data_IF_473820414099
#
_entry.id   IF_473820414099
#
_cell.length_a   1.000
_cell.length_b   1.000
_cell.length_c   1.000
_cell.angle_alpha   90.00
_cell.angle_beta   90.00
_cell.angle_gamma   90.00
#
_symmetry.space_group_name_H-M   'P 1'
#
loop_
_entity.id
_entity.type
_entity.pdbx_description
1 polymer ?
#
# COMPACT_ATOMS: atom_id res chain seq x y z
N UNK A 1 -4.91 -10.25 26.14
CA UNK A 1 -5.80 -8.97 25.32
C UNK A 1 -6.83 -9.81 24.70
N UNK A 2 -7.83 -9.86 24.86
CA UNK A 2 -8.52 -10.61 24.13
C UNK A 2 -8.90 -9.54 22.36
N UNK A 3 -8.98 -10.21 21.49
CA UNK A 3 -8.93 -9.61 20.15
C UNK A 3 -10.26 -10.10 19.74
N UNK A 4 -11.01 -9.01 19.62
CA UNK A 4 -12.48 -8.95 18.51
C UNK A 4 -12.42 -8.45 17.44
N UNK A 5 -13.33 -9.16 16.31
CA UNK A 5 -13.62 -8.63 14.71
C UNK A 5 -14.30 -8.24 15.12
N UNK A 6 -14.39 -6.64 14.44
CA UNK A 6 -15.30 -5.52 14.10
C UNK A 6 -15.70 -5.44 13.26
N UNK A 7 -16.85 -4.77 13.10
CA UNK A 7 -17.41 -4.11 11.49
C UNK A 7 -17.55 -3.04 11.97
N UNK A 8 -16.82 -2.05 11.02
CA UNK A 8 -16.34 -0.71 11.01
C UNK A 8 -16.67 -0.09 9.89
N UNK A 9 -17.42 1.29 10.55
CA UNK A 9 -17.99 2.00 9.23
C UNK A 9 -17.00 3.70 9.59
N UNK A 10 -16.54 4.48 8.54
CA UNK A 10 -16.11 5.26 8.02
C UNK A 10 -16.16 5.84 7.00
N UNK A 11 -16.12 7.29 6.93
CA UNK A 11 -16.11 8.19 4.87
C UNK A 11 -16.58 6.88 4.35
N UNK A 12 -18.07 6.69 4.41
CA UNK A 12 -19.15 5.81 3.67
C UNK A 12 -18.37 4.45 3.06
N UNK A 13 -17.24 3.96 3.82
CA UNK A 13 -16.68 2.82 3.38
C UNK A 13 -17.13 1.63 4.51
N UNK A 14 -17.56 0.51 4.72
CA UNK A 14 -17.62 -0.63 5.19
C UNK A 14 -16.23 -1.71 5.29
N UNK A 15 -15.94 -1.81 6.43
CA UNK A 15 -14.59 -2.63 6.09
C UNK A 15 -14.81 -3.92 7.92
N UNK A 16 -14.40 -4.84 8.13
CA UNK A 16 -13.70 -5.53 9.22
C UNK A 16 -12.43 -5.69 9.25
N UNK A 17 -11.99 -5.21 10.75
CA UNK A 17 -11.13 -4.79 11.34
C UNK A 17 -11.00 -6.03 12.36
N UNK A 18 -9.61 -6.69 12.28
CA UNK A 18 -9.41 -7.72 13.11
C UNK A 18 -8.29 -6.97 14.49
N UNK A 19 -8.95 -6.43 15.17
CA UNK A 19 -8.01 -5.42 16.76
C UNK A 19 -8.38 -5.85 17.86
N UNK A 20 -7.35 -5.32 18.96
CA UNK A 20 -7.76 -5.21 20.30
C UNK A 20 -9.34 -3.94 20.38
N UNK A 21 -10.08 -4.60 21.51
CA UNK A 21 -11.02 -3.45 22.07
C UNK A 21 -10.00 -1.96 22.40
N UNK A 22 -9.24 -1.83 22.92
CA UNK A 22 -8.15 -0.78 23.04
C UNK A 22 -7.63 -0.64 21.78
N UNK A 23 -7.70 -0.64 20.82
CA UNK A 23 -7.20 -0.04 19.65
C UNK A 23 -9.09 0.42 19.06
N UNK A 24 -9.71 0.05 18.88
CA UNK A 24 -10.90 0.29 19.13
C UNK A 24 -11.48 1.62 19.57
N UNK A 25 -11.16 1.36 20.78
CA UNK A 25 -11.62 2.60 21.72
C UNK A 25 -10.49 4.13 21.53
N UNK A 26 -9.20 3.78 21.43
CA UNK A 26 -8.60 4.93 20.54
C UNK A 26 -9.31 5.44 19.51
N UNK A 27 -9.40 4.83 18.39
CA UNK A 27 -9.85 5.25 17.56
C UNK A 27 -11.44 6.17 17.85
N UNK A 28 -12.31 5.60 18.76
CA UNK A 28 -13.50 6.08 18.85
C UNK A 28 -13.47 7.49 19.35
N UNK A 29 -12.08 7.45 20.52
CA UNK A 29 -12.03 8.92 21.36
C UNK A 29 -11.13 9.72 20.20
N UNK A 30 -10.38 9.56 19.57
CA UNK A 30 -9.91 10.27 18.90
C UNK A 30 -10.92 10.91 17.41
N UNK A 31 -11.96 10.12 17.32
CA UNK A 31 -13.23 10.46 16.54
C UNK A 31 -14.12 11.17 17.13
N UNK A 32 -13.97 11.49 18.10
CA UNK A 32 -14.88 12.29 19.21
C UNK A 32 -14.27 13.81 20.27
N UNK A 33 -13.18 13.92 19.59
CA UNK A 33 -12.04 14.79 19.90
C UNK A 33 -13.26 16.07 19.16
N UNK A 34 -12.89 17.16 20.10
CA UNK A 34 -13.23 18.51 19.47
C UNK A 34 -12.55 18.56 18.62
N UNK A 35 -13.06 18.99 17.31
CA UNK A 35 -12.38 19.80 15.54
C UNK A 35 -11.99 20.97 15.63
N UNK A 36 -10.71 21.69 15.00
CA UNK A 36 -10.07 22.47 14.91
C UNK A 36 -11.10 23.38 14.27
N UNK A 37 -10.52 24.87 14.16
CA UNK A 37 -12.04 25.87 13.03
C UNK A 37 -11.22 25.06 11.52
N UNK A 38 -9.64 24.93 11.23
CA UNK A 38 -9.29 24.45 9.92
C UNK A 38 -9.90 23.10 9.75
N UNK A 39 -10.26 21.72 10.62
CA UNK A 39 -10.91 20.54 10.33
C UNK A 39 -12.27 21.20 9.85
N UNK A 40 -13.18 21.64 10.66
CA UNK A 40 -14.23 22.22 10.15
C UNK A 40 -14.12 22.73 8.95
N UNK A 41 -13.52 23.53 8.76
CA UNK A 41 -13.67 24.29 7.14
C UNK A 41 -13.11 23.26 6.16
N UNK A 42 -12.29 22.15 6.17
CA UNK A 42 -12.12 21.61 5.18
C UNK A 42 -13.53 20.47 4.89
N UNK A 43 -14.19 20.42 6.08
CA UNK A 43 -15.21 19.07 6.53
C UNK A 43 -16.87 20.04 5.69
N UNK A 44 -16.49 20.85 5.96
CA UNK A 44 -17.82 21.91 5.56
C UNK A 44 -18.73 21.25 4.74
N UNK A 45 -18.41 20.96 3.72
CA UNK A 45 -19.26 20.46 2.52
C UNK A 45 -19.61 18.70 2.86
N UNK A 46 -19.03 18.24 3.38
CA UNK A 46 -19.26 16.64 3.76
C UNK A 46 -20.96 16.45 4.52
N UNK A 47 -21.05 15.41 4.10
CA UNK A 47 -22.47 15.01 4.29
C UNK A 47 -22.33 14.79 6.03
N UNK A 48 -23.66 14.87 6.86
CA UNK A 48 -23.67 14.63 8.17
C UNK A 48 -23.56 13.08 8.49
N UNK A 49 -22.68 12.53 9.33
CA UNK A 49 -21.88 11.41 9.62
C UNK A 49 -21.20 10.95 8.78
N UNK A 50 -20.33 11.68 7.75
CA UNK A 50 -19.25 11.16 7.26
C UNK A 50 -18.23 11.08 7.72
N UNK A 51 -17.66 11.53 8.53
CA UNK A 51 -16.39 11.46 9.33
C UNK A 51 -16.46 11.02 10.68
N UNK A 52 -17.85 10.23 11.03
CA UNK A 52 -17.67 9.41 12.07
C UNK A 52 -17.43 7.92 12.14
N UNK A 53 -16.61 7.99 12.90
CA UNK A 53 -16.39 6.43 13.45
C UNK A 53 -17.38 5.17 14.06
N UNK A 54 -17.77 4.31 13.27
CA UNK A 54 -18.45 3.59 13.97
C UNK A 54 -17.90 1.98 14.12
N UNK A 55 -18.01 1.22 14.97
CA UNK A 55 -17.48 0.00 15.22
C UNK A 55 -18.18 -1.01 16.00
N UNK A 56 -19.03 -1.77 15.78
CA UNK A 56 -19.85 -3.04 16.44
C UNK A 56 -18.95 -4.32 16.65
N UNK A 57 -18.81 -4.95 17.30
CA UNK A 57 -18.62 -6.35 17.66
C UNK A 57 -19.10 -7.26 16.41
N UNK A 58 -18.03 -7.39 15.63
CA UNK A 58 -18.74 -8.65 14.45
C UNK A 58 -19.59 -10.02 15.38
N UNK A 59 -20.47 -10.16 15.26
CA UNK A 59 -21.37 -11.59 14.74
C UNK A 59 -21.51 -12.80 13.97
N UNK A 60 -20.50 -13.65 13.92
CA UNK A 60 -20.21 -14.93 12.82
C UNK A 60 -21.23 -15.32 12.40
N UNK A 61 -22.38 -15.48 13.53
CA UNK A 61 -23.64 -16.37 13.76
C UNK A 61 -24.69 -16.04 12.65
N UNK A 62 -24.37 -14.62 12.66
CA UNK A 62 -25.46 -13.67 11.46
C UNK A 62 -25.50 -14.37 10.27
N UNK A 63 -25.72 -15.60 9.90
CA UNK A 63 -25.38 -16.38 8.83
C UNK A 63 -26.02 -15.06 7.42
N UNK A 64 -25.14 -14.64 6.83
CA UNK A 64 -25.01 -13.78 5.63
C UNK A 64 -24.18 -13.88 4.81
N UNK A 65 -24.09 -14.41 3.51
CA UNK A 65 -22.37 -13.91 2.69
C UNK A 65 -22.63 -12.89 2.71
N UNK A 66 -21.97 -11.42 3.15
CA UNK A 66 -21.53 -10.71 3.85
C UNK A 66 -20.19 -9.87 2.65
N UNK A 67 -20.19 -8.82 1.88
CA UNK A 67 -19.43 -8.35 1.04
C UNK A 67 -18.67 -7.41 1.60
N UNK A 68 -17.71 -7.02 1.92
CA UNK A 68 -16.82 -6.16 2.37
C UNK A 68 -15.76 -5.86 1.60
N UNK A 69 -15.42 -4.06 1.60
CA UNK A 69 -14.32 -3.93 0.86
C UNK A 69 -13.26 -4.37 1.45
N UNK A 70 -12.68 -4.08 2.10
CA UNK A 70 -11.48 -4.22 2.92
C UNK A 70 -11.51 -5.22 4.53
N UNK A 71 -10.53 -6.02 4.57
CA UNK A 71 -10.15 -7.11 5.61
C UNK A 71 -8.90 -6.29 6.57
N UNK A 72 -8.93 -5.58 7.83
CA UNK A 72 -8.16 -4.82 8.54
C UNK A 72 -6.87 -6.06 9.38
N UNK A 73 -6.38 -6.27 9.67
CA UNK A 73 -5.25 -7.25 10.54
C UNK A 73 -4.29 -6.23 11.16
N UNK A 74 -4.19 -5.41 12.49
CA UNK A 74 -3.12 -5.13 12.76
C UNK A 74 -2.55 -6.61 13.72
N UNK A 75 -1.04 -7.00 13.54
CA UNK A 75 -0.19 -8.05 13.74
C UNK A 75 0.69 -7.73 15.00
N UNK A 76 -0.06 -6.73 15.71
CA UNK A 76 0.57 -6.26 17.21
C UNK A 76 0.33 -7.63 17.99
N UNK A 77 -0.95 -8.17 17.83
CA UNK A 77 -1.33 -9.19 18.19
C UNK A 77 0.09 -10.67 18.27
N UNK A 78 -0.02 -11.03 19.76
CA UNK A 78 0.60 -12.12 19.76
C UNK A 78 0.32 -13.70 19.81
N UNK A 79 -1.21 -13.86 19.15
CA UNK A 79 -2.05 -14.61 18.65
C UNK A 79 -2.18 -15.05 17.11
N UNK A 80 -2.17 -16.10 17.14
CA UNK A 80 -1.97 -17.11 15.58
C UNK A 80 -3.14 -16.30 14.89
N UNK A 81 -3.22 -15.54 13.62
CA UNK A 81 -4.48 -15.21 12.77
C UNK A 81 -5.23 -16.54 12.60
N UNK A 82 -5.05 -17.24 12.29
CA UNK A 82 -5.61 -18.86 12.20
C UNK A 82 -7.01 -18.88 13.27
N UNK A 83 -7.01 -18.16 14.36
CA UNK A 83 -7.78 -18.63 15.28
C UNK A 83 -9.03 -17.95 15.03
N UNK A 84 -9.10 -16.59 14.16
CA UNK A 84 -9.90 -15.39 13.58
C UNK A 84 -10.51 -16.02 11.98
N UNK A 85 -9.91 -17.76 11.54
CA UNK A 85 -10.02 -17.91 10.13
C UNK A 85 -12.00 -18.77 9.82
N UNK A 86 -11.98 -19.18 10.98
CA UNK A 86 -13.40 -20.00 11.44
C UNK A 86 -14.56 -18.63 11.48
N UNK A 87 -14.37 -17.86 12.08
CA UNK A 87 -15.23 -16.61 12.17
C UNK A 87 -15.23 -15.43 10.85
N UNK A 88 -14.09 -15.27 10.15
CA UNK A 88 -14.53 -14.80 8.65
C UNK A 88 -14.16 -15.76 7.29
N UNK A 89 -14.11 -17.33 7.20
CA UNK A 89 -14.70 -17.79 6.09
C UNK A 89 -15.21 -17.88 5.24
N UNK A 90 -16.62 -17.46 5.77
CA UNK A 90 -17.50 -16.76 4.83
C UNK A 90 -17.82 -14.95 4.14
N UNK A 91 -16.89 -14.55 4.76
CA UNK A 91 -16.36 -13.32 4.30
C UNK A 91 -15.79 -13.27 2.76
N UNK A 92 -16.09 -12.29 1.73
CA UNK A 92 -15.68 -11.80 0.68
C UNK A 92 -15.35 -10.40 0.79
N UNK A 93 -14.01 -10.48 0.16
CA UNK A 93 -13.49 -8.86 0.92
C UNK A 93 -12.53 -8.97 -0.59
N UNK A 94 -12.25 -7.31 -1.30
CA UNK A 94 -11.18 -7.24 -2.37
C UNK A 94 -9.79 -6.60 -2.13
N UNK A 95 -10.11 -5.76 -0.59
CA UNK A 95 -8.87 -5.27 -0.47
C UNK A 95 -8.27 -6.23 0.90
N UNK A 96 -7.33 -6.02 1.41
CA UNK A 96 -6.74 -6.21 2.45
C UNK A 96 -5.65 -5.59 3.42
N UNK A 97 -5.47 -5.34 4.15
CA UNK A 97 -4.95 -4.05 4.99
C UNK A 97 -4.45 -4.86 6.53
N UNK A 98 -3.10 -4.54 6.24
CA UNK A 98 -1.91 -5.16 7.12
C UNK A 98 -0.90 -3.94 7.97
N UNK A 99 -1.14 -4.15 9.33
CA UNK A 99 -0.65 -3.09 10.11
C UNK A 99 0.19 -3.83 11.31
N UNK A 100 1.62 -3.67 11.16
CA UNK A 100 2.24 -4.32 12.32
C UNK A 100 2.61 -6.17 12.06
N UNK A 101 2.37 -7.01 10.68
CA UNK A 101 1.94 -7.71 10.76
C UNK A 101 3.13 -8.50 10.28
N UNK A 102 3.30 -9.97 10.44
CA UNK A 102 4.16 -10.80 9.86
C UNK A 102 2.99 -11.46 9.08
N UNK A 103 3.18 -11.20 8.27
CA UNK A 103 2.98 -11.89 6.30
C UNK A 103 2.96 -12.72 5.99
N UNK A 104 3.79 -13.70 6.14
CA UNK A 104 4.01 -15.39 6.17
C UNK A 104 3.34 -15.96 6.41
N UNK A 105 2.55 -15.58 7.88
CA UNK A 105 1.32 -16.54 8.63
C UNK A 105 0.06 -15.95 8.27
N UNK A 106 -0.03 -15.27 7.69
CA UNK A 106 -1.37 -14.98 6.78
C UNK A 106 -2.09 -15.58 6.34
N UNK A 107 -2.94 -16.22 6.67
CA UNK A 107 -3.78 -16.80 5.82
C UNK A 107 -5.98 -17.15 6.24
N UNK A 108 -5.69 -16.34 4.84
CA UNK A 108 -7.22 -16.13 4.83
C UNK A 108 -8.39 -17.08 3.96
N UNK A 109 -9.29 -17.41 3.97
CA UNK A 109 -10.02 -18.76 2.85
C UNK A 109 -10.25 -18.03 1.50
N UNK A 110 -10.58 -16.85 2.05
CA UNK A 110 -10.89 -15.88 -0.19
C UNK A 110 -9.45 -15.18 -0.21
N UNK A 111 -8.29 -15.36 0.12
CA UNK A 111 -7.01 -14.50 -0.08
C UNK A 111 -7.47 -14.70 -1.90
N UNK A 112 -7.78 -15.98 -2.22
CA UNK A 112 -8.20 -15.81 -4.27
C UNK A 112 -8.77 -14.13 -4.58
N UNK A 113 -9.68 -13.99 -3.82
CA UNK A 113 -10.20 -12.62 -4.31
C UNK A 113 -9.70 -11.62 -4.13
N UNK A 114 -8.39 -11.07 -3.48
CA UNK A 114 -8.32 -9.82 -2.85
C UNK A 114 -7.22 -9.25 -4.15
N UNK A 115 -7.64 -8.14 -4.43
CA UNK A 115 -7.04 -7.33 -5.65
C UNK A 115 -6.13 -6.70 -5.10
N UNK A 116 -6.64 -5.54 -4.12
CA UNK A 116 -5.49 -4.48 -3.61
C UNK A 116 -4.84 -4.99 -2.03
N UNK A 117 -3.59 -4.90 -1.67
CA UNK A 117 -3.15 -4.87 -0.52
C UNK A 117 -2.30 -3.69 -0.19
N UNK A 118 -2.82 -3.48 1.42
CA UNK A 118 -2.15 -2.25 2.15
C UNK A 118 -1.00 -2.93 2.94
N UNK A 119 -0.11 -2.57 3.36
CA UNK A 119 0.84 -2.54 4.04
C UNK A 119 2.14 -1.51 4.87
N UNK A 120 1.40 -1.24 6.52
CA UNK A 120 2.07 -0.43 6.80
C UNK A 120 2.96 -0.87 8.06
N UNK A 121 3.05 0.05 9.14
CA UNK A 121 3.62 -0.02 10.44
C UNK A 121 4.95 -0.98 10.08
N UNK A 122 5.06 -2.28 11.50
CA UNK A 122 6.45 -2.63 11.27
C UNK A 122 6.36 -3.81 10.78
N UNK A 123 5.29 -4.16 9.78
CA UNK A 123 5.16 -5.12 8.95
C UNK A 123 6.26 -5.76 8.22
N UNK A 124 6.49 -7.33 8.33
CA UNK A 124 7.51 -8.30 7.92
C UNK A 124 7.39 -9.13 7.31
N UNK A 125 8.18 -10.07 6.37
CA UNK A 125 7.55 -10.71 5.68
C UNK A 125 7.43 -11.38 4.94
N UNK A 126 7.17 -12.22 3.91
CA UNK A 126 6.68 -12.40 2.34
C UNK A 126 5.40 -12.40 2.30
N UNK A 127 4.99 -11.12 1.03
CA UNK A 127 3.86 -11.49 0.42
C UNK A 127 4.19 -12.19 -0.92
N UNK A 128 3.42 -13.38 -0.46
CA UNK A 128 3.51 -14.73 -1.26
C UNK A 128 2.43 -14.65 -2.29
N UNK A 129 2.54 -14.17 -4.01
CA UNK A 129 1.58 -13.59 -4.99
C UNK A 129 1.17 -15.06 -5.39
N UNK A 130 1.34 -16.32 -4.89
CA UNK A 130 0.44 -17.80 -5.14
C UNK A 130 -0.67 -17.89 -4.34
N UNK A 131 -0.88 -17.36 -2.99
CA UNK A 131 -1.60 -16.95 -1.68
C UNK A 131 -2.61 -15.96 -2.58
N UNK A 132 -1.96 -14.85 -3.13
CA UNK A 132 -2.82 -13.85 -3.57
C UNK A 132 -2.85 -14.13 -5.32
N UNK A 133 -3.87 -14.48 -5.83
CA UNK A 133 -3.24 -15.20 -7.22
C UNK A 133 -4.46 -14.01 -8.26
N UNK A 134 -5.23 -13.60 -7.54
CA UNK A 134 -5.90 -11.83 -7.92
C UNK A 134 -5.34 -10.30 -7.56
N UNK A 135 -4.10 -10.34 -7.21
CA UNK A 135 -3.74 -9.08 -6.57
C UNK A 135 -3.01 -8.50 -7.70
N UNK A 136 -3.41 -7.25 -8.01
CA UNK A 136 -3.42 -6.43 -8.58
C UNK A 136 -2.35 -4.86 -8.83
N UNK A 137 -2.67 -4.66 -7.04
CA UNK A 137 -1.86 -3.73 -6.36
C UNK A 137 -1.43 -3.89 -4.99
N UNK A 138 0.02 -3.36 -4.59
CA UNK A 138 0.49 -3.41 -3.57
C UNK A 138 0.65 -2.08 -3.06
N UNK A 139 0.16 -1.23 -2.06
CA UNK A 139 0.45 -0.47 -1.52
C UNK A 139 1.22 -0.34 0.22
N UNK A 140 2.78 -0.30 -0.10
CA UNK A 140 3.61 -0.16 1.19
C UNK A 140 4.28 1.19 1.74
N UNK A 141 3.30 1.27 2.55
CA UNK A 141 2.94 2.57 3.27
C UNK A 141 4.26 3.13 3.97
N UNK A 142 4.90 1.81 4.67
CA UNK A 142 5.72 2.06 5.24
C UNK A 142 6.60 0.96 5.05
N UNK A 143 8.06 1.08 4.17
CA UNK A 143 9.15 -0.03 4.26
C UNK A 143 9.47 -0.26 5.52
N UNK A 144 9.95 -1.52 5.09
CA UNK A 144 10.55 -2.56 5.91
C UNK A 144 11.33 -3.61 5.06
N UNK A 145 12.55 -3.22 5.21
CA UNK A 145 13.61 -4.62 4.74
C UNK A 145 13.58 -5.78 4.58
N UNK A 146 12.96 -5.93 5.44
CA UNK A 146 12.43 -7.34 6.04
C UNK A 146 11.19 -8.05 5.47
N UNK A 147 10.49 -7.38 4.64
CA UNK A 147 9.51 -7.67 3.87
C UNK A 147 9.55 -7.77 2.48
N UNK A 148 9.63 -9.05 1.97
CA UNK A 148 9.99 -9.66 0.44
C UNK A 148 8.87 -10.13 -0.37
N UNK A 149 9.08 -9.84 -1.83
CA UNK A 149 8.26 -10.17 -2.25
C UNK A 149 8.12 -11.49 -3.31
N UNK A 150 7.67 -12.52 -3.15
CA UNK A 150 8.16 -13.73 -3.66
C UNK A 150 6.83 -14.07 -4.69
N UNK A 151 7.76 -15.26 -5.54
CA UNK A 151 6.71 -15.84 -6.53
C UNK A 151 6.50 -15.13 -7.10
N UNK A 152 6.83 -14.19 -8.07
CA UNK A 152 6.68 -13.22 -8.58
C UNK A 152 5.75 -13.02 -10.30
N UNK A 153 5.99 -14.19 -10.77
CA UNK A 153 4.56 -14.62 -11.57
C UNK A 153 3.02 -14.36 -11.60
N UNK A 154 3.56 -12.87 -10.97
CA UNK A 154 1.88 -12.51 -10.25
C UNK A 154 0.99 -11.45 -11.67
N UNK A 155 -0.34 -11.16 -11.15
CA UNK A 155 -0.90 -10.18 -12.11
C UNK A 155 -0.96 -8.77 -11.19
N UNK A 156 -0.10 -8.55 -10.65
CA UNK A 156 0.91 -7.48 -10.08
C UNK A 156 1.02 -6.33 -10.75
N UNK A 157 0.36 -5.11 -11.13
CA UNK A 157 0.67 -4.19 -11.98
C UNK A 157 0.58 -2.65 -11.44
N UNK A 158 0.23 -2.85 -10.20
CA UNK A 158 0.50 -1.48 -9.11
C UNK A 158 1.54 -1.58 -7.81
N UNK A 159 2.57 -0.53 -8.23
CA UNK A 159 3.17 -0.78 -6.52
C UNK A 159 4.02 0.86 -5.76
N UNK A 160 3.11 1.11 -5.08
CA UNK A 160 3.28 2.05 -4.09
C UNK A 160 4.54 1.69 -3.01
N UNK A 161 5.52 2.40 -2.96
CA UNK A 161 6.04 1.68 -1.77
C UNK A 161 6.88 3.56 -1.40
N UNK A 162 6.06 3.89 -0.02
CA UNK A 162 6.48 4.71 0.81
C UNK A 162 7.93 4.43 1.78
N UNK A 163 8.68 5.39 1.97
CA UNK A 163 10.36 5.46 3.03
C UNK A 163 10.72 4.34 2.51
N UNK A 164 11.33 4.64 0.92
CA UNK A 164 11.97 3.20 1.04
C UNK A 164 13.54 3.78 0.55
N UNK A 165 14.08 2.85 1.49
CA UNK A 165 15.41 3.10 1.93
C UNK A 165 16.63 1.30 1.75
N UNK A 166 17.09 1.38 0.48
CA UNK A 166 17.62 0.48 0.75
C UNK A 166 19.53 0.44 0.63
N UNK A 167 20.05 -0.66 1.10
CA UNK A 167 21.51 -0.59 0.75
C UNK A 167 21.74 -0.46 0.00
N UNK A 168 21.26 -0.71 -1.37
CA UNK A 168 22.04 -0.80 -2.70
C UNK A 168 21.50 0.85 -3.21
N UNK A 169 20.69 1.78 -2.34
CA UNK A 169 20.69 3.02 -3.08
C UNK A 169 20.07 2.71 -4.44
N UNK A 170 19.07 1.59 -4.84
CA UNK A 170 19.10 1.99 -6.20
C UNK A 170 17.66 0.70 -5.85
N UNK A 171 16.61 0.53 -7.11
CA UNK A 171 15.53 -0.15 -6.89
C UNK A 171 15.68 -1.95 -7.19
N UNK A 172 17.15 -2.62 -7.24
CA UNK A 172 17.17 -3.89 -7.53
C UNK A 172 16.62 -4.86 -6.10
N UNK A 173 16.58 -3.47 -4.78
CA UNK A 173 16.81 -4.91 -3.53
C UNK A 173 14.84 -5.01 -3.79
N UNK A 174 14.03 -4.61 -4.74
CA UNK A 174 12.68 -4.02 -4.67
C UNK A 174 12.12 -5.24 -5.92
N UNK A 175 12.60 -4.74 -7.21
CA UNK A 175 11.93 -4.94 -8.35
C UNK A 175 12.05 -6.25 -8.90
N UNK A 176 13.36 -7.32 -7.93
CA UNK A 176 13.26 -8.76 -8.02
C UNK A 176 12.94 -9.56 -9.79
N UNK A 177 11.49 -9.52 -9.69
CA UNK A 177 11.48 -10.19 -10.81
C UNK A 177 9.93 -9.69 -11.34
N UNK A 178 9.43 -8.78 -11.00
CA UNK A 178 8.06 -8.78 -11.15
C UNK A 178 8.23 -7.78 -12.47
N UNK A 179 7.53 -8.69 -12.90
CA UNK A 179 7.76 -8.01 -14.90
C UNK A 179 6.04 -7.41 -15.62
N UNK A 180 5.68 -7.62 -14.33
CA UNK A 180 3.93 -6.95 -14.57
C UNK A 180 3.68 -5.86 -14.74
N UNK A 181 4.59 -5.17 -14.04
CA UNK A 181 4.37 -3.53 -13.15
C UNK A 181 4.64 -2.23 -14.71
N UNK A 182 2.85 -1.91 -14.24
CA UNK A 182 2.65 -0.98 -15.28
C UNK A 182 2.59 0.33 -14.90
N UNK A 183 2.67 0.49 -13.15
CA UNK A 183 2.46 1.59 -12.38
C UNK A 183 3.21 1.98 -11.08
N UNK A 184 4.57 2.62 -10.79
CA UNK A 184 5.23 2.12 -9.96
C UNK A 184 4.97 3.72 -9.49
N UNK A 185 4.58 3.73 -7.72
CA UNK A 185 5.66 5.34 -6.97
C UNK A 185 5.99 4.80 -5.94
N UNK A 186 6.94 5.48 -5.84
CA UNK A 186 8.27 5.72 -4.73
C UNK A 186 8.22 7.23 -4.02
N UNK A 187 7.66 7.26 -3.04
CA UNK A 187 7.51 8.18 -1.87
C UNK A 187 8.90 8.24 -0.62
N UNK A 188 8.96 9.57 -0.76
CA UNK A 188 9.88 9.59 0.57
C UNK A 188 11.14 8.92 0.44
N UNK A 189 12.12 8.67 -0.63
CA UNK A 189 13.03 7.63 -0.64
C UNK A 189 14.40 8.31 -0.60
N UNK A 190 15.86 7.47 -0.27
CA UNK A 190 16.81 7.34 -0.20
C UNK A 190 17.23 6.80 -1.64
N UNK A 191 16.66 6.75 -2.51
CA UNK A 191 17.23 6.29 -4.07
C UNK A 191 18.34 7.00 -4.17
N UNK A 192 19.64 7.10 -4.83
CA UNK A 192 20.77 7.47 -5.37
C UNK A 192 20.47 7.17 -7.02
N UNK A 193 19.72 6.29 -7.58
CA UNK A 193 19.52 6.10 -8.55
C UNK A 193 18.23 5.00 -8.62
N UNK A 194 17.82 4.77 -10.15
CA UNK A 194 16.92 4.02 -10.72
C UNK A 194 17.18 2.47 -11.18
N UNK A 195 18.12 2.16 -10.79
CA UNK A 195 19.29 0.75 -11.53
C UNK A 195 18.16 -0.23 -10.93
N UNK A 196 17.64 -1.67 -11.77
CA UNK A 196 16.96 -2.38 -11.77
C UNK A 196 15.31 -2.11 -12.04
N UNK A 197 14.91 -0.81 -12.45
CA UNK A 197 13.81 -0.51 -13.26
C UNK A 197 13.72 -1.11 -14.96
N UNK A 198 14.99 -1.02 -15.44
CA UNK A 198 14.82 -1.67 -16.89
C UNK A 198 14.43 -3.14 -16.97
N UNK A 199 13.87 -4.10 -15.60
CA UNK A 199 13.33 -5.04 -15.43
C UNK A 199 12.07 -4.93 -15.76
N UNK A 200 11.17 -4.03 -15.41
CA UNK A 200 9.86 -3.18 -15.44
C UNK A 200 9.18 -3.14 -17.27
N UNK A 201 9.17 -3.65 -18.10
CA UNK A 201 9.36 -3.88 -19.84
C UNK A 201 7.95 -3.30 -20.01
N UNK A 202 6.97 -3.66 -18.78
CA UNK A 202 5.39 -3.08 -19.16
C UNK A 202 5.14 -1.42 -18.05
N UNK A 203 6.27 -1.12 -17.70
CA UNK A 203 5.98 -0.23 -17.03
C UNK A 203 5.59 1.46 -17.94
N UNK A 204 4.26 2.16 -17.42
CA UNK A 204 3.44 2.87 -18.16
C UNK A 204 3.70 4.33 -17.57
N UNK A 205 3.88 4.42 -15.98
CA UNK A 205 3.89 5.26 -15.42
C UNK A 205 4.65 5.40 -14.28
N UNK A 206 5.80 6.11 -14.27
CA UNK A 206 6.29 6.50 -12.80
C UNK A 206 6.24 7.51 -12.05
N UNK A 207 5.94 7.45 -10.63
CA UNK A 207 6.17 9.07 -9.82
C UNK A 207 7.24 8.62 -8.84
N UNK A 208 8.02 9.74 -8.37
CA UNK A 208 8.96 9.77 -7.85
C UNK A 208 8.38 11.22 -7.02
N UNK A 209 8.46 10.91 -5.60
CA UNK A 209 8.28 12.05 -4.78
C UNK A 209 9.38 11.91 -3.61
N UNK A 210 9.49 13.32 -3.43
CA UNK A 210 10.72 13.39 -2.33
C UNK A 210 11.98 12.64 -2.42
N UNK A 211 12.38 12.01 -3.50
CA UNK A 211 13.83 11.37 -3.68
C UNK A 211 14.99 12.51 -3.85
N UNK A 212 15.04 12.52 -2.55
CA UNK A 212 15.87 13.80 -2.23
C UNK A 212 17.69 13.37 -2.46
N UNK A 213 17.72 12.32 -2.64
CA UNK A 213 19.07 12.25 -2.38
C UNK A 213 19.31 11.75 -4.36
N UNK A 214 18.42 11.21 -5.30
CA UNK A 214 17.87 10.51 -6.66
C UNK A 214 19.20 11.18 -7.60
N UNK A 215 20.34 10.93 -7.92
CA UNK A 215 21.28 11.43 -8.66
C UNK A 215 20.90 11.20 -10.37
N UNK A 216 20.42 10.38 -10.66
CA UNK A 216 20.50 8.96 -11.28
C UNK A 216 19.43 8.57 -12.14
N UNK A 217 18.65 8.79 -13.05
CA UNK A 217 17.38 8.18 -13.79
C UNK A 217 17.75 7.54 -15.35
N UNK A 218 18.76 7.95 -15.59
CA UNK A 218 19.13 6.98 -17.20
C UNK A 218 18.68 6.14 -17.45
N UNK A 219 18.52 4.97 -16.26
CA UNK A 219 17.78 3.58 -16.17
C UNK A 219 16.72 3.60 -16.79
N UNK A 220 15.22 4.80 -16.75
CA UNK A 220 14.08 5.22 -17.21
C UNK A 220 14.59 4.98 -18.99
N UNK A 221 14.89 4.95 -19.39
CA UNK A 221 15.60 5.29 -20.78
C UNK A 221 15.47 3.94 -21.44
N UNK A 222 15.55 2.63 -20.53
CA UNK A 222 14.88 1.16 -21.32
C UNK A 222 13.49 0.65 -21.11
N UNK A 223 12.78 1.76 -20.10
CA UNK A 223 11.42 1.40 -20.11
C UNK A 223 10.57 2.38 -21.33
N UNK A 224 10.62 1.49 -22.22
CA UNK A 224 10.31 1.92 -23.79
C UNK A 224 8.49 2.39 -23.87
N UNK A 225 7.96 1.46 -22.55
CA UNK A 225 6.03 1.53 -22.94
C UNK A 225 6.07 3.12 -21.68
N UNK A 226 7.01 3.90 -21.37
CA UNK A 226 6.77 4.53 -20.36
C UNK A 226 6.41 6.01 -21.28
N UNK A 227 4.91 5.96 -20.67
CA UNK A 227 4.19 7.54 -20.84
C UNK A 227 3.76 8.71 -20.30
N UNK A 228 4.61 8.35 -18.85
CA UNK A 228 4.20 9.22 -17.54
C UNK A 228 5.70 9.31 -17.09
N UNK A 229 6.87 10.79 -16.95
CA UNK A 229 7.53 10.17 -15.64
C UNK A 229 7.01 11.65 -15.33
N UNK A 230 7.02 11.40 -13.35
CA UNK A 230 6.87 12.30 -12.40
C UNK A 230 7.53 12.07 -11.30
N UNK A 231 8.73 13.32 -11.09
CA UNK A 231 9.63 13.63 -10.52
C UNK A 231 9.01 14.70 -9.69
N UNK A 232 9.08 15.08 -8.31
CA UNK A 232 8.56 15.84 -7.11
C UNK A 232 9.71 15.84 -6.42
N UNK A 233 10.69 17.14 -6.20
CA UNK A 233 11.60 17.24 -5.15
C UNK A 233 12.75 16.34 -5.63
N UNK A 234 13.55 15.98 -6.42
CA UNK A 234 14.62 15.35 -6.83
C UNK A 234 15.79 16.17 -6.95
N UNK A 235 15.61 16.88 -6.11
CA UNK A 235 17.16 18.03 -5.87
C UNK A 235 18.25 18.48 -6.68
N UNK A 236 18.87 16.49 -6.37
CA UNK A 236 20.50 16.50 -6.70
C UNK A 236 20.68 15.55 -7.99
N UNK A 237 19.45 15.68 -9.11
CA UNK A 237 19.51 14.87 -10.46
C UNK A 237 20.46 15.44 -11.19
N UNK A 238 21.66 14.57 -11.45
CA UNK A 238 22.80 15.24 -12.47
C UNK A 238 22.44 14.81 -13.82
N UNK A 239 21.40 13.99 -14.27
CA UNK A 239 21.06 13.62 -15.65
C UNK A 239 19.47 13.60 -15.99
N UNK A 240 18.95 14.55 -16.03
CA UNK A 240 17.67 14.73 -16.01
C UNK A 240 17.82 15.14 -17.58
N UNK A 241 18.40 15.81 -18.09
CA UNK A 241 18.57 15.74 -19.57
C UNK A 241 19.15 14.94 -20.62
N UNK A 242 18.49 13.48 -20.13
CA UNK A 242 19.44 12.47 -20.61
C UNK A 242 18.32 11.48 -20.60
N UNK A 243 17.19 12.40 -20.26
CA UNK A 243 15.80 11.26 -20.30
C UNK A 243 15.29 11.48 -21.79
N UNK A 244 15.04 9.99 -22.37
CA UNK A 244 14.70 9.78 -23.86
C UNK A 244 13.49 11.17 -24.01
N UNK A 245 13.48 11.76 -25.37
CA UNK A 245 12.32 12.58 -26.19
C UNK A 245 11.43 12.05 -27.07
N UNK A 246 11.37 10.73 -26.83
CA UNK A 246 10.51 9.83 -28.01
C UNK A 246 8.76 10.77 -27.69
N UNK A 247 8.43 10.58 -28.70
CA UNK A 247 6.56 10.79 -29.05
C UNK A 247 5.79 9.78 -28.13
N UNK A 248 4.89 10.77 -27.49
CA UNK A 248 4.15 10.12 -26.50
C UNK A 248 4.27 9.76 -24.59
N UNK A 249 5.97 10.01 -25.02
CA UNK A 249 6.09 10.22 -23.54
C UNK A 249 6.28 11.67 -22.63
N UNK A 250 5.14 11.84 -21.72
CA UNK A 250 5.37 12.65 -21.06
C UNK A 250 5.82 13.19 -19.46
N UNK A 251 6.87 14.11 -19.44
CA UNK A 251 7.74 14.09 -18.42
C UNK A 251 7.35 15.38 -17.84
N UNK A 252 6.70 15.20 -16.28
CA UNK A 252 6.23 16.15 -15.35
C UNK A 252 7.47 16.56 -14.42
N UNK A 253 7.73 17.49 -13.84
CA UNK A 253 8.74 17.95 -12.83
C UNK A 253 8.21 19.18 -11.66
N UNK A 254 8.86 18.70 -10.42
CA UNK A 254 8.29 19.78 -9.45
C UNK A 254 9.66 20.02 -8.91
N UNK A 255 10.52 21.26 -8.67
CA UNK A 255 11.46 20.96 -7.57
C UNK A 255 12.61 20.46 -7.91
N UNK A 256 12.97 20.39 -9.27
CA UNK A 256 14.08 19.81 -9.70
C UNK A 256 15.71 20.72 -9.65
N UNK A 257 16.78 20.13 -9.59
CA UNK A 257 17.66 21.34 -9.66
C UNK A 257 17.57 21.88 -11.04
N UNK A 258 17.99 23.35 -11.09
CA UNK A 258 18.05 24.57 -11.45
C UNK A 258 19.28 24.95 -12.47
#
# INVERSE_FOLDING_TARGET
MNFNIYKCQAQNRQYISIETDESIESFLEQNTRKKSDLEIHLQKDDPKGYNDYLAELYDPNKHLEIFYETISYDGALKEDISVFNHKIAHLNFYNVSFVDAKLDVVYFSNLYLVKQMYVNGVSKGNIDFLKFTNLEAVSILRWNEKIKLVNNNSNLKSLIVWYYNPKSKSLIDLLGELKNIEYLEINLTNLESLDGIEKLQNLKTIKINYGRNLKSVKALNSNKKLELIYLNNCKKMEDFDSLDKREGLKIQNLKLPG
#
